data_IF_403041732011
#
_entry.id   IF_403041732011
#
_cell.length_a   1.000
_cell.length_b   1.000
_cell.length_c   1.000
_cell.angle_alpha   90.00
_cell.angle_beta   90.00
_cell.angle_gamma   90.00
#
_symmetry.space_group_name_H-M   'P 1'
#
loop_
_entity.id
_entity.type
_entity.pdbx_description
1 polymer ?
#
# COMPACT_ATOMS: atom_id res chain seq x y z
N UNK A 1 0.21 11.30 -10.92
CA UNK A 1 0.43 12.08 -9.61
C UNK A 1 -0.39 11.65 -8.74
N UNK A 2 -0.75 11.29 -7.71
CA UNK A 2 -1.93 10.99 -6.77
C UNK A 2 -1.55 11.81 -5.93
N UNK A 3 -2.23 13.47 -5.46
CA UNK A 3 -2.35 13.55 -3.93
C UNK A 3 -2.87 13.34 -3.53
N UNK A 4 -2.10 12.76 -2.26
CA UNK A 4 -3.33 11.88 -0.87
C UNK A 4 -3.79 13.01 0.21
N UNK A 5 -4.81 13.82 0.01
CA UNK A 5 -5.19 14.57 1.32
C UNK A 5 -6.05 13.75 2.48
N UNK A 6 -5.74 14.02 3.77
CA UNK A 6 -6.26 13.52 4.85
C UNK A 6 -6.88 12.09 4.79
N UNK A 7 -5.94 11.39 5.40
CA UNK A 7 -5.93 10.09 5.66
C UNK A 7 -6.12 9.20 4.06
N UNK A 8 -5.02 9.26 3.49
CA UNK A 8 -4.54 8.79 2.44
C UNK A 8 -4.59 7.16 2.45
N UNK A 9 -5.44 7.00 1.44
CA UNK A 9 -5.61 5.22 1.41
C UNK A 9 -5.68 4.89 -0.19
N UNK A 10 -5.11 3.86 -0.49
CA UNK A 10 -5.39 3.24 -2.07
C UNK A 10 -6.12 1.94 -2.16
N UNK A 11 -6.55 2.00 -3.24
CA UNK A 11 -8.24 0.72 -3.28
C UNK A 11 -6.53 -0.16 -4.17
N UNK A 12 -6.93 -1.13 -4.33
CA UNK A 12 -6.19 -2.47 -4.81
C UNK A 12 -7.14 -3.24 -5.34
N UNK A 13 -7.71 -3.41 -6.76
CA UNK A 13 -8.60 -4.23 -7.28
C UNK A 13 -7.84 -5.27 -8.14
N UNK A 14 -8.31 -6.76 -7.50
CA UNK A 14 -7.22 -7.76 -7.88
C UNK A 14 -8.10 -8.54 -9.19
N UNK A 15 -7.41 -8.55 -10.35
CA UNK A 15 -7.75 -9.33 -11.45
C UNK A 15 -7.16 -10.58 -11.85
N UNK A 16 -7.32 -11.60 -12.42
CA UNK A 16 -7.00 -12.56 -13.05
C UNK A 16 -6.10 -12.19 -14.91
N UNK A 17 -5.35 -12.69 -15.25
CA UNK A 17 -4.95 -12.52 -16.94
C UNK A 17 -5.92 -11.88 -18.18
N UNK A 18 -7.47 -12.68 -17.61
CA UNK A 18 -8.22 -12.62 -18.19
C UNK A 18 -9.43 -11.26 -18.36
N UNK A 19 -8.60 -10.76 -16.96
CA UNK A 19 -9.61 -9.35 -16.52
C UNK A 19 -11.20 -9.97 -15.80
N UNK A 20 -10.70 -10.90 -15.41
CA UNK A 20 -11.62 -11.41 -14.23
C UNK A 20 -11.65 -10.93 -12.52
N UNK A 21 -12.77 -10.62 -12.47
CA UNK A 21 -12.03 -10.38 -10.93
C UNK A 21 -11.71 -11.20 -9.77
N UNK A 22 -10.91 -11.07 -9.10
CA UNK A 22 -10.45 -12.20 -8.28
C UNK A 22 -11.20 -11.60 -6.94
N UNK A 23 -11.54 -12.62 -5.72
CA UNK A 23 -11.75 -12.21 -4.88
C UNK A 23 -11.05 -12.91 -4.02
N UNK A 24 -10.27 -12.10 -2.93
CA UNK A 24 -8.85 -13.05 -2.02
C UNK A 24 -10.60 -13.45 -1.34
N UNK A 25 -9.86 -15.21 -0.79
CA UNK A 25 -10.80 -15.58 0.03
C UNK A 25 -9.99 -14.90 1.55
N UNK A 26 -8.97 -14.75 1.94
CA UNK A 26 -8.27 -14.51 2.94
C UNK A 26 -7.24 -13.64 2.49
N UNK A 27 -6.84 -12.41 2.80
CA UNK A 27 -5.89 -11.44 3.04
C UNK A 27 -4.99 -11.65 4.10
N UNK A 28 -3.71 -12.38 3.83
CA UNK A 28 -3.02 -12.64 5.69
C UNK A 28 -2.15 -11.53 5.96
N UNK A 29 -1.94 -10.82 5.25
CA UNK A 29 -0.97 -9.68 5.47
C UNK A 29 -1.08 -8.51 4.59
N UNK A 30 -1.06 -7.05 4.85
CA UNK A 30 -0.63 -5.95 3.75
C UNK A 30 0.57 -5.13 4.35
N UNK A 31 1.60 -5.33 3.91
CA UNK A 31 2.69 -4.31 4.50
C UNK A 31 3.49 -3.47 3.54
N UNK A 32 4.02 -2.09 4.08
CA UNK A 32 3.89 -1.05 3.41
C UNK A 32 5.76 -0.74 3.93
N UNK A 33 6.56 -0.60 2.91
CA UNK A 33 7.65 -0.27 2.69
C UNK A 33 7.88 1.69 2.25
N UNK A 34 7.87 1.99 2.93
CA UNK A 34 8.43 3.37 2.61
C UNK A 34 9.98 3.63 2.11
N UNK A 35 9.61 4.78 0.88
CA UNK A 35 11.20 5.20 0.51
C UNK A 35 11.32 6.83 0.32
N UNK A 36 11.70 7.39 1.37
CA UNK A 36 12.15 9.09 0.99
C UNK A 36 13.21 9.24 -0.10
N UNK A 37 12.14 10.02 -1.21
CA UNK A 37 12.70 10.43 -2.36
C UNK A 37 13.83 11.77 -1.94
N UNK A 38 13.70 12.45 -0.70
CA UNK A 38 14.17 13.68 -0.77
C UNK A 38 15.49 13.54 0.07
N UNK A 39 15.61 12.47 0.67
CA UNK A 39 17.01 12.48 1.48
C UNK A 39 17.71 11.62 0.76
N UNK A 40 19.59 12.32 1.25
CA UNK A 40 20.56 11.22 0.15
C UNK A 40 21.15 10.24 1.43
N UNK A 41 20.67 10.30 2.27
CA UNK A 41 20.25 8.75 3.38
C UNK A 41 19.17 8.28 3.09
N UNK A 42 18.71 7.41 2.22
CA UNK A 42 17.28 7.15 2.10
C UNK A 42 17.22 6.26 3.53
N UNK A 43 15.89 6.59 3.99
CA UNK A 43 15.73 6.26 4.96
C UNK A 43 14.20 5.04 4.63
N UNK A 44 14.47 3.83 5.60
CA UNK A 44 13.00 2.67 4.87
C UNK A 44 12.46 2.29 6.17
N UNK A 45 11.05 2.53 6.09
CA UNK A 45 10.11 2.63 6.92
C UNK A 45 9.35 1.29 6.68
N UNK A 46 9.13 0.57 7.09
CA UNK A 46 8.75 -0.49 7.19
C UNK A 46 7.31 -0.70 8.42
N UNK A 47 6.11 -0.90 7.85
CA UNK A 47 4.91 -1.33 8.74
C UNK A 47 3.80 -2.12 8.43
N UNK A 48 3.43 -2.66 8.82
CA UNK A 48 2.02 -3.37 8.48
C UNK A 48 0.92 -2.31 8.75
N UNK A 49 0.30 -2.04 7.23
CA UNK A 49 -0.80 -1.54 7.22
C UNK A 49 -2.02 -1.78 7.51
N UNK A 50 -3.01 -0.99 7.41
CA UNK A 50 -4.70 -0.94 7.98
C UNK A 50 -4.81 -1.82 6.63
N UNK A 51 -5.97 -2.19 6.73
CA UNK A 51 -7.16 -2.56 5.28
C UNK A 51 -8.66 -3.15 5.37
N UNK A 52 -8.79 -2.65 4.54
CA UNK A 52 -10.72 -3.12 4.26
C UNK A 52 -10.56 -3.97 2.90
N UNK A 53 -11.44 -5.01 2.99
CA UNK A 53 -11.20 -5.65 1.70
C UNK A 53 -12.92 -5.85 1.33
N UNK A 54 -13.44 -5.75 0.98
CA UNK A 54 -14.83 -5.38 -0.10
C UNK A 54 -14.92 -6.06 -1.55
N UNK A 55 -15.23 -7.49 -1.45
CA UNK A 55 -15.20 -8.42 -2.70
C UNK A 55 -13.63 -8.43 -3.11
N UNK A 56 -13.62 -7.81 -4.49
CA UNK A 56 -12.56 -7.57 -5.17
C UNK A 56 -10.97 -6.49 -4.88
N UNK A 57 -11.81 -6.04 -4.31
CA UNK A 57 -10.94 -4.47 -3.56
C UNK A 57 -10.70 -4.94 -2.32
N UNK A 58 -9.35 -4.50 -2.34
CA UNK A 58 -8.68 -4.47 -0.99
C UNK A 58 -8.36 -2.60 -0.89
N UNK A 59 -9.12 -1.91 -0.08
CA UNK A 59 -8.15 -0.81 0.45
C UNK A 59 -7.32 -0.53 1.54
N UNK A 60 -6.43 -0.02 1.19
CA UNK A 60 -5.33 0.07 1.99
C UNK A 60 -5.07 1.59 2.76
N UNK A 61 -4.76 1.83 4.31
CA UNK A 61 -4.28 3.15 4.47
C UNK A 61 -3.13 3.23 4.82
N UNK A 62 -2.57 3.97 3.69
CA UNK A 62 -0.85 4.29 3.63
C UNK A 62 -0.46 4.79 4.96
N UNK A 63 -1.32 6.07 5.58
CA UNK A 63 -0.90 6.45 6.91
C UNK A 63 -1.09 5.33 7.84
N UNK A 64 0.33 4.59 8.07
CA UNK A 64 0.20 3.55 9.61
C UNK A 64 0.26 4.42 10.99
N UNK A 65 0.58 5.85 11.09
CA UNK A 65 1.04 6.89 11.77
C UNK A 65 2.50 6.99 11.84
N UNK A 66 2.97 5.77 10.85
CA UNK A 66 4.67 5.66 10.82
C UNK A 66 5.10 6.60 10.11
N UNK A 67 4.99 5.80 8.49
CA UNK A 67 5.32 6.34 7.44
C UNK A 67 5.39 8.31 7.42
N UNK A 68 4.52 9.14 8.27
CA UNK A 68 4.66 10.46 7.85
C UNK A 68 4.68 11.00 9.65
N UNK A 69 5.29 9.98 10.43
CA UNK A 69 5.03 11.40 11.86
C UNK A 69 5.89 12.28 12.32
N UNK A 70 6.69 12.52 11.13
CA UNK A 70 7.77 13.68 11.87
C UNK A 70 8.28 14.58 10.81
N UNK A 71 7.47 14.80 9.61
CA UNK A 71 7.27 15.60 8.15
C UNK A 71 6.48 16.88 8.76
N UNK A 72 6.05 17.23 9.24
CA UNK A 72 4.93 18.04 9.93
C UNK A 72 5.46 19.58 9.34
N UNK A 73 6.48 19.83 8.76
CA UNK A 73 6.76 20.92 8.20
C UNK A 73 7.36 20.73 6.41
N UNK A 74 7.60 19.62 5.83
CA UNK A 74 7.85 19.45 4.52
C UNK A 74 7.29 18.84 3.76
N UNK A 75 7.69 18.99 2.27
CA UNK A 75 7.14 18.32 1.32
C UNK A 75 7.42 16.51 1.51
N UNK A 76 6.45 15.66 1.63
CA UNK A 76 6.96 14.57 1.44
C UNK A 76 6.43 14.00 -0.08
N UNK A 77 8.07 13.62 -0.62
CA UNK A 77 8.00 12.56 -1.86
C UNK A 77 8.84 11.35 -1.51
N UNK A 78 7.90 10.65 -1.74
CA UNK A 78 8.78 9.25 -1.58
C UNK A 78 7.81 7.89 -2.30
N UNK A 79 8.49 6.93 -2.44
CA UNK A 79 7.87 5.56 -2.91
C UNK A 79 7.42 4.56 -1.63
N UNK A 80 5.83 4.36 -1.39
CA UNK A 80 5.53 3.58 -0.80
C UNK A 80 5.44 2.09 -1.82
N UNK A 81 6.24 0.92 -1.35
CA UNK A 81 6.00 -0.42 -2.01
C UNK A 81 4.82 -1.39 -0.76
N UNK A 82 3.83 -1.35 -1.18
CA UNK A 82 2.67 -2.10 -0.57
C UNK A 82 2.80 -3.78 -0.61
N UNK A 83 3.16 -4.83 -0.22
CA UNK A 83 3.03 -5.68 -0.77
C UNK A 83 1.84 -6.44 0.15
N UNK A 84 0.50 -7.09 -0.39
CA UNK A 84 -0.31 -8.29 -0.13
C UNK A 84 0.01 -9.52 -0.10
N UNK A 85 -0.14 -10.56 1.02
CA UNK A 85 -0.14 -12.03 0.66
C UNK A 85 -1.75 -12.11 0.75
N UNK A 86 -1.77 -13.26 0.19
CA UNK A 86 -3.38 -13.06 -0.05
C UNK A 86 -3.88 -14.85 -0.50
N UNK A 87 -4.68 -15.56 -0.32
CA UNK A 87 -5.08 -16.93 -0.91
C UNK A 87 -6.13 -16.64 -1.74
N UNK A 88 -6.29 -17.10 -3.14
CA UNK A 88 -7.73 -17.62 -4.18
C UNK A 88 -7.33 -18.96 -4.43
N UNK A 89 -8.66 -19.16 -4.52
CA UNK A 89 -8.53 -20.82 -5.20
C UNK A 89 -7.67 -21.34 -4.62
N UNK A 90 -7.40 -21.61 -3.24
CA UNK A 90 -7.33 -22.58 -1.83
C UNK A 90 -5.36 -22.38 -2.34
N UNK A 91 -4.96 -21.33 -3.63
CA UNK A 91 -3.42 -20.88 -3.57
C UNK A 91 -3.15 -20.28 -2.95
N UNK A 92 -1.73 -20.06 -2.05
CA UNK A 92 -1.46 -18.92 -1.54
C UNK A 92 -0.74 -17.63 -2.80
N UNK A 93 -1.05 -16.68 -2.63
CA UNK A 93 -0.01 -15.38 -3.50
C UNK A 93 0.68 -14.18 -3.17
N UNK A 94 1.30 -13.47 -3.60
CA UNK A 94 1.66 -12.08 -3.28
C UNK A 94 1.58 -11.22 -3.98
N UNK A 95 0.78 -10.19 -4.23
CA UNK A 95 0.94 -8.88 -4.88
C UNK A 95 1.64 -7.56 -4.48
N UNK A 96 2.62 -6.95 -5.25
CA UNK A 96 3.19 -6.31 -4.84
C UNK A 96 2.98 -4.95 -5.59
N UNK A 97 2.37 -3.55 -5.38
CA UNK A 97 2.52 -2.51 -6.19
C UNK A 97 2.87 -1.10 -5.30
N UNK A 98 3.47 -0.19 -6.01
CA UNK A 98 4.60 0.78 -5.59
C UNK A 98 3.61 1.63 -5.82
N UNK A 99 3.38 3.15 -4.94
CA UNK A 99 2.80 4.54 -5.44
C UNK A 99 3.55 4.96 -4.92
N UNK A 100 3.95 6.41 -5.75
CA UNK A 100 4.46 7.44 -5.45
C UNK A 100 3.32 8.65 -4.50
N UNK A 101 3.92 8.44 -3.25
CA UNK A 101 3.30 9.98 -2.34
C UNK A 101 4.25 11.12 -2.73
N UNK A 102 2.92 11.96 -2.85
CA UNK A 102 3.60 13.44 -2.54
C UNK A 102 2.72 14.23 -1.93
N UNK A 103 2.96 14.62 -0.69
CA UNK A 103 2.21 15.68 -0.06
C UNK A 103 2.56 16.86 -0.08
#
# INVERSE_FOLDING_TARGET
MVSLQSDPAVVLHFQDYDYQDIRPELVRSVQGEFRDGTSDDPVWIWDDLAYEQEDSDVKVALDSGKFFQDRDDGDIYGTCVITIAYRYQGNDYISVTAVQVGR
#
